data_IF_654690688199
#
_entry.id   IF_654690688199
#
_cell.length_a   1.000
_cell.length_b   1.000
_cell.length_c   1.000
_cell.angle_alpha   90.00
_cell.angle_beta   90.00
_cell.angle_gamma   90.00
#
_symmetry.space_group_name_H-M   'P 1'
#
loop_
_entity.id
_entity.type
_entity.pdbx_description
1 polymer ?
#
# COMPACT_ATOMS: atom_id res chain seq x y z
N UNK A 1 -30.22 -48.63 -51.12
CA UNK A 1 -30.74 -49.82 -51.11
C UNK A 1 -29.65 -50.32 -52.07
N UNK A 2 -28.99 -51.62 -51.70
CA UNK A 2 -27.81 -52.69 -51.83
C UNK A 2 -26.42 -51.73 -52.03
N UNK A 3 -25.23 -51.83 -50.89
CA UNK A 3 -24.83 -53.03 -50.86
C UNK A 3 -24.25 -53.71 -51.92
N UNK A 4 -22.75 -54.13 -52.51
CA UNK A 4 -21.74 -54.68 -51.44
C UNK A 4 -20.13 -54.65 -52.43
N UNK A 5 -19.02 -54.38 -52.51
CA UNK A 5 -17.85 -55.55 -52.24
C UNK A 5 -17.32 -55.63 -53.46
N UNK A 6 -16.41 -56.20 -53.63
CA UNK A 6 -14.92 -55.82 -53.17
C UNK A 6 -13.91 -56.59 -53.82
N UNK A 7 -12.56 -56.24 -53.24
CA UNK A 7 -11.48 -57.04 -53.48
C UNK A 7 -10.56 -56.48 -54.92
N UNK A 8 -9.24 -56.28 -55.11
CA UNK A 8 -8.32 -57.02 -54.12
C UNK A 8 -7.04 -56.34 -53.81
N UNK A 9 -5.93 -56.76 -53.15
CA UNK A 9 -5.17 -56.72 -52.02
C UNK A 9 -3.62 -56.44 -52.96
N UNK A 10 -2.45 -55.33 -53.05
CA UNK A 10 -1.03 -55.69 -52.40
C UNK A 10 -0.65 -54.76 -51.96
N UNK A 11 -0.67 -54.45 -50.42
CA UNK A 11 1.39 -55.05 -49.63
C UNK A 11 2.25 -53.76 -50.07
N UNK A 12 2.47 -53.21 -49.56
CA UNK A 12 4.03 -53.38 -48.60
C UNK A 12 4.35 -51.88 -48.07
N UNK A 13 4.11 -52.23 -46.73
CA UNK A 13 5.25 -52.14 -45.85
C UNK A 13 6.51 -50.71 -46.31
N UNK A 14 6.62 -49.99 -45.52
CA UNK A 14 7.86 -49.59 -45.83
C UNK A 14 7.73 -48.47 -44.33
N UNK A 15 7.53 -49.09 -42.72
CA UNK A 15 8.38 -48.63 -41.50
C UNK A 15 9.45 -48.13 -41.44
N UNK A 16 9.23 -47.28 -40.31
CA UNK A 16 10.57 -46.19 -39.89
C UNK A 16 11.20 -45.21 -39.96
N UNK A 17 11.58 -44.82 -39.04
CA UNK A 17 12.47 -43.19 -39.09
C UNK A 17 11.81 -42.07 -39.96
N UNK A 18 11.47 -40.87 -38.92
CA UNK A 18 12.03 -40.25 -37.96
C UNK A 18 11.35 -39.54 -37.17
N UNK A 19 11.07 -40.05 -35.67
CA UNK A 19 11.04 -39.42 -34.76
C UNK A 19 12.20 -38.70 -34.58
N UNK A 20 12.25 -37.30 -34.57
CA UNK A 20 13.30 -36.33 -34.11
C UNK A 20 13.22 -35.15 -34.18
N UNK A 21 11.70 -34.32 -34.31
CA UNK A 21 12.29 -33.14 -33.91
C UNK A 21 11.61 -33.00 -32.56
N UNK A 22 12.69 -33.10 -31.76
CA UNK A 22 12.82 -32.80 -30.28
C UNK A 22 12.90 -31.23 -30.84
N UNK A 23 11.94 -30.64 -30.65
CA UNK A 23 12.01 -29.17 -30.26
C UNK A 23 12.36 -28.95 -29.18
N UNK A 24 13.45 -28.71 -28.39
CA UNK A 24 13.73 -28.20 -27.43
C UNK A 24 13.11 -27.16 -27.49
N UNK A 25 12.04 -26.93 -26.95
CA UNK A 25 11.54 -25.20 -26.11
C UNK A 25 12.67 -25.27 -24.79
N UNK A 26 13.55 -24.36 -25.51
CA UNK A 26 14.52 -23.82 -24.72
C UNK A 26 13.83 -22.95 -24.14
N UNK A 27 13.74 -23.47 -22.68
CA UNK A 27 13.14 -22.31 -21.54
C UNK A 27 14.02 -20.87 -21.81
N UNK A 28 13.51 -20.45 -22.70
CA UNK A 28 13.58 -18.42 -22.21
C UNK A 28 12.98 -18.74 -20.79
N UNK A 29 13.93 -18.71 -19.66
CA UNK A 29 13.85 -18.10 -18.67
C UNK A 29 12.95 -16.64 -18.84
N UNK A 30 11.79 -16.88 -18.88
CA UNK A 30 11.38 -14.97 -18.62
C UNK A 30 12.10 -14.71 -16.96
N UNK A 31 13.62 -14.13 -17.44
CA UNK A 31 14.14 -13.48 -16.16
C UNK A 31 13.04 -12.36 -15.84
N UNK A 32 12.61 -12.78 -14.56
CA UNK A 32 12.46 -11.48 -14.07
C UNK A 32 13.19 -10.25 -14.22
N UNK A 33 12.53 -9.34 -14.91
CA UNK A 33 13.31 -8.33 -14.99
C UNK A 33 14.47 -7.62 -13.91
N UNK A 34 15.27 -7.35 -14.13
CA UNK A 34 16.17 -6.87 -13.13
C UNK A 34 15.58 -5.70 -12.12
N UNK A 35 16.15 -5.47 -11.20
CA UNK A 35 15.51 -4.37 -10.96
C UNK A 35 16.28 -3.24 -10.98
N UNK A 36 15.34 -1.81 -11.40
CA UNK A 36 16.35 -0.77 -11.56
C UNK A 36 17.26 -0.02 -10.74
N UNK A 37 16.80 -0.62 -9.40
CA UNK A 37 17.07 0.07 -8.32
C UNK A 37 17.55 -1.07 -7.19
N UNK A 38 18.42 -0.79 -5.75
CA UNK A 38 18.88 -1.30 -4.97
C UNK A 38 17.82 -1.03 -3.61
N UNK A 39 16.92 -0.37 -4.04
CA UNK A 39 15.66 0.00 -2.59
C UNK A 39 14.10 -0.26 -3.53
N UNK A 40 13.67 -0.60 -2.88
CA UNK A 40 12.08 -0.57 -3.03
C UNK A 40 10.72 -0.29 -1.58
N UNK A 41 9.79 0.58 -2.19
CA UNK A 41 8.83 0.91 -1.03
C UNK A 41 7.74 0.59 -1.41
N UNK A 42 7.04 0.19 -0.08
CA UNK A 42 5.23 -0.09 0.07
C UNK A 42 5.32 0.86 1.53
N UNK A 43 3.95 1.38 0.98
CA UNK A 43 3.46 1.85 2.20
C UNK A 43 2.03 1.17 2.33
N UNK A 44 2.01 0.54 3.30
CA UNK A 44 0.62 0.01 3.77
C UNK A 44 0.53 0.63 5.46
N UNK A 45 -0.65 -0.42 5.82
CA UNK A 45 -0.89 -0.18 7.23
C UNK A 45 -1.01 -1.35 8.06
N UNK A 46 -1.16 -1.55 9.45
CA UNK A 46 -1.98 -2.48 9.97
C UNK A 46 -3.26 -1.70 10.59
N UNK A 47 -3.93 -2.36 11.03
CA UNK A 47 -5.17 -2.28 11.71
C UNK A 47 -5.41 -3.33 13.05
N UNK A 48 -4.68 -2.69 14.09
CA UNK A 48 -4.76 -3.43 15.36
C UNK A 48 -6.61 -3.34 15.80
N UNK A 49 -7.70 -3.91 14.87
CA UNK A 49 -8.68 -3.93 15.12
C UNK A 49 -9.88 -4.47 14.72
N UNK A 50 -9.05 -5.79 14.83
CA UNK A 50 -10.19 -7.02 14.71
C UNK A 50 -10.56 -7.55 16.42
N UNK A 51 -10.99 -7.11 17.05
CA UNK A 51 -11.79 -7.54 18.32
C UNK A 51 -12.95 -8.20 17.64
N UNK A 52 -13.56 -9.10 18.56
CA UNK A 52 -14.41 -9.62 17.97
C UNK A 52 -15.72 -8.56 17.60
N UNK A 53 -16.78 -8.98 16.90
CA UNK A 53 -17.94 -8.16 16.45
C UNK A 53 -18.97 -7.95 17.40
N UNK A 54 -18.32 -8.51 18.73
CA UNK A 54 -19.10 -8.30 19.78
C UNK A 54 -18.88 -7.49 21.17
N UNK A 55 -18.15 -6.79 20.68
CA UNK A 55 -17.18 -5.56 21.12
C UNK A 55 -17.05 -4.50 20.79
N UNK A 56 -17.26 -3.10 21.25
CA UNK A 56 -16.80 -1.84 20.84
C UNK A 56 -15.42 -2.08 19.65
N UNK A 57 -15.80 -1.44 19.04
CA UNK A 57 -14.88 -1.59 17.28
C UNK A 57 -14.89 -0.87 16.55
N UNK A 58 -13.44 -0.50 16.00
CA UNK A 58 -13.72 -0.01 14.64
C UNK A 58 -13.11 -0.80 13.42
N UNK A 59 -13.53 -0.48 12.26
CA UNK A 59 -12.43 -0.90 11.63
C UNK A 59 -12.66 -0.29 10.11
N UNK A 60 -11.42 0.22 9.49
CA UNK A 60 -10.96 0.94 8.34
C UNK A 60 -11.40 0.48 6.76
N UNK A 61 -12.15 0.48 5.94
CA UNK A 61 -12.23 0.20 4.91
C UNK A 61 -11.87 0.65 3.60
N UNK A 62 -11.57 1.88 3.60
CA UNK A 62 -10.19 2.71 3.15
C UNK A 62 -9.55 3.68 3.34
N UNK A 63 -8.23 3.93 3.21
CA UNK A 63 -7.77 5.01 3.24
C UNK A 63 -6.35 5.63 2.33
N UNK A 64 -6.76 6.55 2.59
CA UNK A 64 -5.38 7.38 1.09
C UNK A 64 -4.79 8.53 1.46
N UNK A 65 -3.30 8.27 1.15
CA UNK A 65 -2.64 9.63 1.27
C UNK A 65 -1.86 9.82 0.16
N UNK A 66 -1.70 11.42 -0.24
CA UNK A 66 -1.18 11.81 -1.27
C UNK A 66 0.77 12.27 -0.87
N UNK A 67 1.61 12.24 -1.49
CA UNK A 67 3.15 12.58 -1.18
C UNK A 67 3.35 12.87 -2.57
N UNK A 68 3.98 14.00 -2.19
CA UNK A 68 4.92 14.17 -3.48
C UNK A 68 5.96 13.90 -3.31
N UNK A 69 6.81 13.61 -2.40
CA UNK A 69 8.05 12.80 -2.35
C UNK A 69 8.58 11.99 -0.92
N UNK A 70 9.62 11.28 -1.05
CA UNK A 70 10.01 10.88 -0.22
C UNK A 70 11.82 10.60 -0.06
N UNK A 71 12.52 11.43 0.76
CA UNK A 71 13.20 11.15 1.40
C UNK A 71 13.92 10.67 2.74
N UNK A 72 15.01 9.55 2.41
CA UNK A 72 15.90 9.09 3.12
C UNK A 72 17.24 9.85 3.74
N UNK A 73 17.29 10.59 4.75
CA UNK A 73 18.19 10.45 6.04
C UNK A 73 19.08 10.04 6.44
N UNK A 74 20.46 10.58 5.63
CA UNK A 74 21.81 9.44 6.08
C UNK A 74 22.39 10.03 7.44
N UNK A 75 22.92 9.22 7.99
CA UNK A 75 23.02 9.53 9.55
C UNK A 75 24.02 10.77 9.30
N UNK A 76 24.99 11.26 8.63
CA UNK A 76 26.01 12.52 8.55
C UNK A 76 25.44 13.15 7.57
N UNK A 77 24.51 12.95 6.64
CA UNK A 77 23.87 14.78 5.71
C UNK A 77 22.86 13.89 5.72
N UNK A 78 22.30 15.83 5.59
CA UNK A 78 20.59 15.84 5.33
C UNK A 78 20.78 15.67 3.92
N UNK A 79 19.40 14.98 3.13
CA UNK A 79 19.49 14.32 2.20
C UNK A 79 17.97 15.48 1.73
N UNK A 80 18.62 16.61 0.57
CA UNK A 80 17.73 17.06 -0.06
C UNK A 80 17.47 17.19 -1.45
N UNK A 81 17.31 15.62 -1.32
CA UNK A 81 16.75 15.14 -2.74
C UNK A 81 15.79 14.36 -2.46
N UNK A 82 15.20 13.73 -3.87
CA UNK A 82 14.09 12.40 -3.51
C UNK A 82 14.54 11.90 -4.07
N UNK A 83 14.40 10.62 -2.90
CA UNK A 83 14.63 9.18 -3.44
C UNK A 83 13.71 8.46 -4.48
N UNK A 84 12.70 8.89 -4.00
CA UNK A 84 11.05 8.42 -4.29
C UNK A 84 10.58 9.85 -5.24
N UNK A 85 10.35 10.34 -6.25
CA UNK A 85 9.75 11.97 -6.60
C UNK A 85 8.23 11.52 -7.41
N UNK A 86 6.91 11.93 -6.24
CA UNK A 86 5.92 12.06 -6.51
C UNK A 86 5.55 12.73 -7.87
N UNK A 87 4.21 13.13 -7.92
CA UNK A 87 3.18 12.80 -6.70
C UNK A 87 3.00 11.52 -6.83
N UNK A 88 2.20 10.79 -5.40
CA UNK A 88 1.84 9.38 -5.77
C UNK A 88 0.44 9.75 -5.00
N UNK A 89 -0.56 8.82 -5.14
CA UNK A 89 -1.57 8.45 -3.74
C UNK A 89 -1.91 6.71 -3.77
N UNK A 90 -1.39 7.04 -2.43
CA UNK A 90 -1.09 5.67 -2.18
C UNK A 90 -2.22 4.99 -0.77
N UNK A 91 -3.24 4.06 -1.29
CA UNK A 91 -4.28 3.43 -0.56
C UNK A 91 -2.67 2.63 0.40
N UNK A 92 -3.37 3.11 1.35
CA UNK A 92 -2.16 2.16 2.53
C UNK A 92 -2.89 1.33 3.40
N UNK A 93 -4.33 0.83 3.17
CA UNK A 93 -4.87 -0.77 2.82
C UNK A 93 -4.33 -1.70 2.48
N UNK A 94 -3.92 -1.53 1.16
CA UNK A 94 -3.92 -2.50 0.19
C UNK A 94 -2.58 -2.48 -0.40
N UNK A 95 -1.51 -1.57 0.24
CA UNK A 95 -0.31 -1.11 -0.42
C UNK A 95 -0.02 -0.78 -1.85
N UNK A 96 -0.98 -0.53 -2.31
CA UNK A 96 -0.91 0.00 -3.97
C UNK A 96 -0.74 1.47 -4.24
N UNK A 97 0.00 1.80 -4.93
CA UNK A 97 0.44 3.32 -4.89
C UNK A 97 0.12 3.83 -6.60
N UNK A 98 -0.46 4.87 -7.00
CA UNK A 98 -0.58 5.21 -8.23
C UNK A 98 0.51 6.84 -8.67
N UNK A 99 1.21 6.76 -9.27
CA UNK A 99 2.11 5.88 -10.01
C UNK A 99 2.70 4.73 -9.06
N UNK A 100 3.00 3.86 -9.48
CA UNK A 100 3.66 3.00 -8.59
C UNK A 100 5.41 3.41 -8.21
N UNK A 101 5.03 3.12 -6.80
CA UNK A 101 6.64 3.28 -6.03
C UNK A 101 7.95 2.93 -6.53
N UNK A 102 7.84 1.54 -6.87
CA UNK A 102 8.72 0.86 -8.00
C UNK A 102 10.06 0.88 -6.88
N UNK A 103 10.91 1.11 -7.65
CA UNK A 103 12.25 0.94 -7.61
C UNK A 103 13.04 1.85 -7.19
N UNK A 104 13.70 2.66 -6.50
CA UNK A 104 14.89 3.49 -6.41
C UNK A 104 16.24 3.07 -6.58
N UNK A 105 17.42 4.10 -6.37
CA UNK A 105 18.64 3.51 -6.15
C UNK A 105 19.29 4.48 -5.07
N UNK A 106 19.21 4.07 -3.71
CA UNK A 106 20.17 4.58 -2.56
C UNK A 106 21.16 4.47 -2.53
N UNK A 107 22.00 5.51 -2.44
CA UNK A 107 23.10 5.27 -2.36
C UNK A 107 23.91 4.70 -1.15
N UNK A 108 24.77 4.44 -1.09
CA UNK A 108 25.76 2.80 0.13
C UNK A 108 26.02 4.28 1.39
N UNK A 109 25.08 4.00 2.63
CA UNK A 109 24.98 4.79 3.55
C UNK A 109 24.68 3.97 4.58
N UNK A 110 24.59 4.59 5.80
CA UNK A 110 23.80 4.05 7.10
C UNK A 110 22.99 5.55 7.05
N UNK A 111 21.12 4.96 6.73
CA UNK A 111 20.31 5.96 6.87
C UNK A 111 19.64 5.52 8.24
N UNK A 112 18.85 6.54 8.95
CA UNK A 112 18.55 6.55 10.61
C UNK A 112 16.83 7.14 10.14
N UNK A 113 16.49 7.84 9.44
CA UNK A 113 14.83 8.29 9.20
C UNK A 113 14.87 8.19 7.67
N UNK A 114 13.44 8.61 7.47
CA UNK A 114 13.06 8.79 6.44
C UNK A 114 12.03 9.96 6.36
N UNK A 115 11.78 10.64 5.42
CA UNK A 115 11.05 11.95 5.44
C UNK A 115 10.15 12.30 4.06
N UNK A 116 8.51 11.81 4.56
CA UNK A 116 7.29 12.08 3.86
C UNK A 116 6.61 13.55 3.36
N UNK A 117 6.83 14.09 2.34
CA UNK A 117 6.59 15.39 1.95
C UNK A 117 4.95 14.90 1.16
N UNK A 118 4.07 15.76 1.77
CA UNK A 118 2.78 14.94 1.81
C UNK A 118 1.97 16.19 1.03
N UNK A 119 0.72 16.08 0.12
CA UNK A 119 0.36 16.70 -0.81
C UNK A 119 -1.44 16.69 -1.08
N UNK A 120 -1.93 17.87 -1.50
CA UNK A 120 -3.31 17.90 -1.16
C UNK A 120 -3.64 17.69 -2.87
N UNK A 121 -3.48 16.03 -3.14
CA UNK A 121 -3.95 15.49 -4.19
C UNK A 121 -5.37 14.33 -4.33
N UNK A 122 -5.72 14.39 -3.11
CA UNK A 122 -6.90 13.50 -3.33
C UNK A 122 -7.95 14.43 -3.37
N UNK A 123 -8.66 13.21 -4.05
CA UNK A 123 -10.42 14.15 -4.39
C UNK A 123 -11.25 13.56 -3.10
N UNK A 124 -12.12 14.42 -2.51
CA UNK A 124 -12.91 13.97 -1.48
C UNK A 124 -14.48 14.17 -2.54
N UNK A 125 -14.73 12.78 -2.64
CA UNK A 125 -16.48 12.74 -2.65
C UNK A 125 -17.46 12.97 -2.03
N UNK A 126 -17.35 14.18 -1.29
CA UNK A 126 -18.11 15.08 -0.47
C UNK A 126 -17.89 16.55 -0.80
N UNK A 127 -16.71 16.88 -1.03
CA UNK A 127 -16.39 18.40 -1.07
C UNK A 127 -15.51 18.35 -2.36
N UNK A 128 -15.47 19.45 -2.84
CA UNK A 128 -14.59 20.17 -4.14
C UNK A 128 -13.08 20.10 -3.90
N UNK A 129 -12.93 19.75 -2.53
CA UNK A 129 -11.64 20.31 -1.72
C UNK A 129 -10.71 19.33 -1.68
N UNK A 130 -9.52 19.22 -2.68
CA UNK A 130 -8.41 18.71 -2.48
C UNK A 130 -7.66 18.30 -1.19
N UNK A 131 -8.00 16.76 -0.36
CA UNK A 131 -7.31 16.33 0.51
C UNK A 131 -6.01 16.07 0.34
N UNK A 132 -5.30 15.74 1.77
CA UNK A 132 -3.83 15.33 1.54
C UNK A 132 -4.00 13.43 2.20
N UNK A 133 -4.71 13.78 3.41
CA UNK A 133 -5.38 12.15 3.74
C UNK A 133 -6.82 12.15 3.76
N UNK A 134 -7.21 11.05 3.43
CA UNK A 134 -8.35 10.81 3.43
C UNK A 134 -9.18 9.31 3.83
N UNK A 135 -9.41 8.88 5.42
CA UNK A 135 -10.11 7.33 5.35
C UNK A 135 -10.86 7.26 5.94
N UNK A 136 -11.57 6.52 5.22
CA UNK A 136 -12.99 5.85 5.48
C UNK A 136 -13.25 4.55 6.07
N UNK A 137 -14.27 3.91 7.03
CA UNK A 137 -14.81 2.91 7.72
C UNK A 137 -15.93 2.87 8.64
N UNK A 138 -15.90 1.91 9.50
CA UNK A 138 -16.82 1.80 10.37
C UNK A 138 -16.69 1.70 11.49
N UNK A 139 -17.19 2.19 12.30
CA UNK A 139 -17.43 2.20 14.06
C UNK A 139 -18.73 1.52 14.46
N UNK A 140 -18.38 0.53 15.46
CA UNK A 140 -19.39 -0.75 16.15
C UNK A 140 -19.17 -0.69 17.60
N UNK A 141 -20.13 0.49 17.80
CA UNK A 141 -20.11 0.73 19.85
C UNK A 141 -20.57 0.05 20.51
N UNK A 142 -21.32 -1.15 19.95
CA UNK A 142 -21.85 -2.26 20.67
C UNK A 142 -22.12 -3.33 19.85
N UNK A 143 -21.25 -3.37 18.86
CA UNK A 143 -21.10 -4.89 17.92
C UNK A 143 -22.55 -4.73 16.96
N UNK A 144 -23.87 -4.05 17.03
CA UNK A 144 -24.85 -4.33 16.67
C UNK A 144 -25.25 -2.87 15.61
N UNK A 145 -25.01 -1.78 16.73
CA UNK A 145 -25.34 -0.41 16.00
C UNK A 145 -24.12 -0.60 14.94
N UNK A 146 -24.24 0.45 13.27
CA UNK A 146 -22.92 0.50 12.56
C UNK A 146 -23.06 1.88 12.92
N UNK A 147 -21.71 2.72 12.58
CA UNK A 147 -21.36 4.04 12.16
C UNK A 147 -20.61 4.38 11.44
N UNK A 148 -20.74 4.69 9.78
CA UNK A 148 -19.57 4.95 9.08
C UNK A 148 -19.02 6.28 9.04
N UNK A 149 -17.87 6.12 9.56
CA UNK A 149 -16.56 7.19 9.67
C UNK A 149 -16.02 7.71 8.23
N UNK A 150 -15.81 9.43 8.30
CA UNK A 150 -15.18 9.64 7.23
C UNK A 150 -13.86 10.61 8.31
N UNK A 151 -12.93 10.37 8.19
CA UNK A 151 -12.09 11.69 7.98
C UNK A 151 -11.11 12.09 7.04
N UNK A 152 -11.17 13.32 6.98
CA UNK A 152 -10.19 13.59 5.89
C UNK A 152 -9.35 15.23 6.12
N UNK A 153 -8.32 15.71 5.75
CA UNK A 153 -7.38 16.58 6.03
C UNK A 153 -6.38 16.74 4.91
N UNK A 154 -6.26 18.39 5.05
CA UNK A 154 -5.48 18.97 4.51
C UNK A 154 -3.97 19.59 4.87
N UNK A 155 -4.07 19.50 6.64
CA UNK A 155 -3.02 20.36 7.00
C UNK A 155 -1.75 19.47 7.47
N UNK A 156 -1.46 18.20 7.00
CA UNK A 156 -0.18 18.08 7.24
C UNK A 156 0.73 17.57 5.74
N UNK A 157 1.71 18.37 6.20
CA UNK A 157 2.66 18.82 5.42
C UNK A 157 3.60 17.70 4.87
N UNK A 158 4.06 17.25 6.14
CA UNK A 158 5.21 15.95 6.46
C UNK A 158 5.20 14.93 7.44
N UNK A 159 5.58 14.02 6.88
CA UNK A 159 5.74 12.71 7.89
C UNK A 159 7.18 12.02 8.21
N UNK A 160 7.98 12.22 9.53
CA UNK A 160 9.02 11.44 9.71
C UNK A 160 8.70 10.40 10.09
N UNK A 161 9.60 9.53 9.46
CA UNK A 161 9.38 7.73 10.24
C UNK A 161 10.93 7.74 10.76
N UNK A 162 11.41 8.11 11.88
CA UNK A 162 12.69 7.39 12.81
C UNK A 162 12.52 6.09 12.83
N UNK A 163 14.12 5.23 12.36
CA UNK A 163 14.14 3.59 12.28
C UNK A 163 14.64 3.37 13.43
N UNK A 164 13.90 1.90 13.75
CA UNK A 164 14.12 1.38 14.92
C UNK A 164 15.31 1.01 15.46
N UNK A 165 15.88 0.64 13.63
CA UNK A 165 17.58 -0.16 13.77
C UNK A 165 18.13 0.75 12.36
N UNK A 166 18.98 1.11 12.44
CA UNK A 166 20.16 1.48 10.79
C UNK A 166 19.39 1.06 9.66
N UNK A 167 19.22 1.53 8.84
CA UNK A 167 18.96 1.01 7.11
C UNK A 167 20.60 1.23 6.75
N UNK A 168 21.64 -0.21 6.80
CA UNK A 168 22.93 -0.20 6.26
C UNK A 168 22.75 -0.33 4.41
N UNK A 169 22.89 0.67 3.86
CA UNK A 169 22.58 0.46 2.46
C UNK A 169 23.87 0.12 1.68
N UNK A 170 24.27 -1.13 0.85
CA UNK A 170 25.45 -0.83 0.24
C UNK A 170 24.71 -1.65 -1.42
N UNK A 171 26.04 -1.78 -2.37
CA UNK A 171 25.92 -2.12 -3.87
C UNK A 171 25.85 -3.53 -4.24
N UNK A 172 25.47 -4.47 -3.27
CA UNK A 172 25.12 -5.79 -3.08
C UNK A 172 23.79 -6.34 -3.15
N UNK A 173 23.31 -5.32 -2.12
CA UNK A 173 21.78 -5.52 -1.76
C UNK A 173 20.97 -5.28 -2.23
N UNK A 174 19.50 -5.57 -2.41
CA UNK A 174 18.04 -5.25 -2.31
C UNK A 174 17.47 -5.18 -1.29
N UNK A 175 17.23 -3.62 -0.98
CA UNK A 175 15.86 -3.50 0.32
C UNK A 175 14.60 -3.57 0.06
N UNK A 176 13.69 -4.99 0.24
CA UNK A 176 12.79 -4.53 0.40
C UNK A 176 12.18 -3.85 1.73
N UNK A 177 10.97 -2.43 1.92
CA UNK A 177 10.80 -1.77 2.79
C UNK A 177 9.47 -1.41 2.88
N UNK A 178 8.94 -1.08 3.69
CA UNK A 178 7.48 -1.05 4.28
C UNK A 178 7.14 0.16 5.31
N UNK A 179 6.68 0.96 4.80
CA UNK A 179 6.44 2.45 5.60
C UNK A 179 4.80 2.04 5.91
N UNK A 180 4.59 1.44 7.14
CA UNK A 180 4.06 0.76 8.07
C UNK A 180 2.77 2.14 8.91
N UNK A 181 1.70 2.09 8.35
CA UNK A 181 0.98 3.28 9.48
C UNK A 181 0.14 2.46 10.87
N UNK A 182 0.26 2.55 11.94
CA UNK A 182 -0.54 2.19 12.84
C UNK A 182 -1.64 3.13 12.97
N UNK A 183 -3.16 2.72 12.43
CA UNK A 183 -4.07 3.26 12.28
C UNK A 183 -5.05 3.24 13.65
N UNK A 184 -4.50 2.16 14.54
CA UNK A 184 -4.96 2.22 16.00
C UNK A 184 -4.91 3.41 16.98
N UNK A 185 -3.33 3.71 16.44
CA UNK A 185 -3.18 5.00 16.79
C UNK A 185 -3.36 6.13 16.27
N UNK A 186 -4.25 6.03 15.24
CA UNK A 186 -5.34 7.46 14.77
C UNK A 186 -6.44 7.73 15.37
N UNK A 187 -7.22 6.78 15.86
CA UNK A 187 -8.90 6.34 16.82
C UNK A 187 -8.72 5.83 17.58
N UNK A 188 -9.32 6.15 18.33
CA UNK A 188 -9.66 5.47 19.47
C UNK A 188 -11.15 5.42 19.70
N UNK A 189 -11.62 3.77 20.44
CA UNK A 189 -13.01 3.40 20.71
C UNK A 189 -13.48 4.87 21.55
N UNK A 190 -12.78 5.13 22.26
CA UNK A 190 -14.07 5.94 23.40
C UNK A 190 -14.10 7.39 22.65
N UNK A 191 -13.05 7.80 21.56
CA UNK A 191 -13.31 9.07 21.05
C UNK A 191 -14.99 9.03 19.93
N UNK A 192 -14.26 7.93 18.90
CA UNK A 192 -16.39 7.61 18.20
C UNK A 192 -17.34 7.54 19.27
N UNK A 193 -17.33 7.30 20.77
CA UNK A 193 -18.16 7.68 21.78
C UNK A 193 -18.69 9.13 21.74
N UNK A 194 -17.93 9.55 21.76
CA UNK A 194 -18.18 11.49 22.40
C UNK A 194 -18.33 11.86 20.80
N UNK A 195 -18.08 11.36 19.65
CA UNK A 195 -18.36 12.06 18.19
C UNK A 195 -20.08 12.57 18.20
N UNK A 196 -19.84 13.58 17.39
CA UNK A 196 -21.24 13.60 16.81
C UNK A 196 -21.84 13.24 15.88
N UNK A 197 -22.73 12.73 15.51
CA UNK A 197 -23.31 11.71 14.78
C UNK A 197 -24.07 12.35 13.87
N UNK A 198 -24.13 12.39 12.24
CA UNK A 198 -25.17 13.30 11.51
C UNK A 198 -26.14 12.24 11.57
N UNK A 199 -27.46 12.58 11.15
CA UNK A 199 -28.59 11.80 10.62
C UNK A 199 -28.88 10.99 9.98
N UNK A 200 -27.76 10.51 8.86
CA UNK A 200 -27.18 9.43 8.07
C UNK A 200 -26.32 8.76 8.71
N UNK A 201 -25.86 8.48 10.29
CA UNK A 201 -25.19 7.89 10.71
C UNK A 201 -23.75 8.16 10.26
N UNK A 202 -23.69 9.02 9.89
CA UNK A 202 -21.82 9.14 9.71
C UNK A 202 -21.51 10.34 10.46
N UNK A 203 -19.99 10.11 11.12
CA UNK A 203 -18.92 10.32 11.37
C UNK A 203 -18.43 11.07 10.40
N UNK A 204 -18.06 12.38 10.55
CA UNK A 204 -17.46 13.16 9.96
C UNK A 204 -16.54 13.93 10.77
N UNK A 205 -14.77 13.83 10.74
CA UNK A 205 -13.85 14.04 10.87
C UNK A 205 -12.66 14.85 10.17
N UNK A 206 -13.33 16.43 10.38
CA UNK A 206 -12.64 17.61 9.64
C UNK A 206 -12.67 18.64 10.60
N UNK A 207 -12.05 20.07 9.61
CA UNK A 207 -12.23 21.06 10.42
C UNK A 207 -13.22 21.70 11.03
N UNK A 208 -14.39 21.43 10.65
CA UNK A 208 -15.83 21.84 10.86
C UNK A 208 -16.34 20.62 11.58
N UNK A 209 -16.08 19.00 11.65
CA UNK A 209 -16.82 18.57 12.39
C UNK A 209 -16.23 17.24 12.98
N UNK A 210 -16.67 17.30 14.68
CA UNK A 210 -15.50 16.56 15.06
C UNK A 210 -14.34 17.04 15.75
N UNK A 211 -14.19 18.49 15.69
CA UNK A 211 -12.93 19.62 15.78
C UNK A 211 -11.74 18.69 17.00
N UNK A 212 -12.07 18.21 18.05
CA UNK A 212 -11.56 17.78 19.04
C UNK A 212 -11.02 16.48 18.49
N UNK A 213 -11.55 15.21 18.18
CA UNK A 213 -11.25 14.76 17.43
C UNK A 213 -10.59 14.59 16.57
N UNK A 214 -10.41 15.31 15.36
CA UNK A 214 -10.07 16.24 14.37
C UNK A 214 -8.42 16.10 14.55
N UNK A 215 -8.17 17.17 15.52
CA UNK A 215 -6.79 17.27 16.28
C UNK A 215 -6.15 16.40 16.53
N UNK A 216 -6.78 15.50 17.48
CA UNK A 216 -6.22 14.60 18.20
C UNK A 216 -5.67 13.65 16.88
N UNK A 217 -6.51 13.04 16.08
CA UNK A 217 -6.13 12.21 14.62
C UNK A 217 -4.70 12.74 14.36
N UNK A 218 -4.81 14.16 14.12
CA UNK A 218 -3.61 14.30 13.14
C UNK A 218 -2.35 14.82 13.73
N UNK A 219 -2.42 15.28 15.12
CA UNK A 219 -1.32 14.65 16.04
C UNK A 219 -0.56 13.24 16.79
N UNK A 220 -1.50 12.35 16.41
CA UNK A 220 -1.24 11.11 16.03
C UNK A 220 -0.41 10.62 14.57
N UNK A 221 -1.35 11.10 13.72
CA UNK A 221 -0.61 10.30 12.18
C UNK A 221 0.21 10.86 12.24
N UNK A 222 1.39 11.80 12.73
CA UNK A 222 2.57 11.89 12.48
C UNK A 222 3.66 11.55 13.36
N UNK A 223 3.10 10.30 14.56
CA UNK A 223 3.65 9.22 15.33
C UNK A 223 3.28 7.94 14.85
N UNK A 224 2.51 7.49 13.75
CA UNK A 224 2.20 6.24 13.46
C UNK A 224 3.09 5.61 12.83
N UNK A 225 3.46 6.28 11.85
CA UNK A 225 4.61 5.57 10.97
C UNK A 225 5.62 5.28 11.65
N UNK A 226 5.99 3.60 11.16
CA UNK A 226 7.50 3.20 10.94
C UNK A 226 7.91 2.68 9.87
N UNK A 227 8.98 2.20 9.90
CA UNK A 227 9.76 1.18 9.05
C UNK A 227 10.22 0.11 9.16
N UNK A 228 9.71 -1.38 8.55
CA UNK A 228 9.89 -2.62 8.38
C UNK A 228 11.11 -2.76 7.40
N UNK A 229 11.72 -3.63 7.69
CA UNK A 229 12.48 -4.68 6.34
C UNK A 229 11.57 -5.53 5.95
N UNK A 230 11.30 -5.73 5.15
CA UNK A 230 10.63 -7.20 4.44
C UNK A 230 12.03 -8.14 4.12
N UNK A 231 11.51 -9.47 4.52
CA UNK A 231 12.72 -10.65 4.51
C UNK A 231 12.51 -10.87 2.97
N UNK A 232 13.52 -10.55 2.23
CA UNK A 232 13.51 -11.64 0.98
C UNK A 232 13.54 -13.30 1.00
#
# INVERSE_FOLDING_TARGET
MMTNFTFLRVSSLFLFSFLLFGCSKDSLLDEDPIPEGNASLIINSVTSGNTPISSESFVLTDAQIGIDGIKFNAEDKPNNKYDFLGPYQCNIINGVSNPDLGYTILSPNLYTSLSMDIITNLEDSISNNSMCIIADGKYFPNGVNVYFFKFKTNAINSIDVVFDNILEVDNNNIHKLSIVFDFSLWFTNNEFKDAEVSDDKYILIDEEHNIELYNKVIERIRSSAHLLKIKL
#
